data_IF_101902654019
#
_entry.id   IF_101902654019
#
_cell.length_a   1.000
_cell.length_b   1.000
_cell.length_c   1.000
_cell.angle_alpha   90.00
_cell.angle_beta   90.00
_cell.angle_gamma   90.00
#
_symmetry.space_group_name_H-M   'P 1'
#
loop_
_entity.id
_entity.type
_entity.pdbx_description
1 polymer ?
#
# COMPACT_ATOMS: atom_id res chain seq x y z
N UNK A 1 -2.09 9.97 21.34
CA UNK A 1 -1.97 10.43 20.04
C UNK A 1 -2.84 9.71 19.20
N UNK A 2 -4.11 10.34 18.77
CA UNK A 2 -4.78 10.07 18.22
C UNK A 2 -5.11 9.18 16.53
N UNK A 3 -4.75 8.51 16.38
CA UNK A 3 -4.47 7.95 15.16
C UNK A 3 -5.53 8.13 14.17
N UNK A 4 -6.98 8.13 14.25
CA UNK A 4 -8.24 8.38 13.35
C UNK A 4 -7.44 9.55 12.67
N UNK A 5 -7.32 10.80 12.99
CA UNK A 5 -6.83 12.02 11.99
C UNK A 5 -5.61 11.52 11.21
N UNK A 6 -4.96 10.85 11.43
CA UNK A 6 -3.60 10.37 10.45
C UNK A 6 -3.70 9.43 9.11
N UNK A 7 -3.08 10.05 8.56
CA UNK A 7 -3.41 9.67 6.49
C UNK A 7 -2.68 8.40 6.92
N UNK A 8 -3.34 7.45 6.13
CA UNK A 8 -2.80 6.04 5.94
C UNK A 8 -3.82 5.06 7.28
N UNK A 9 -4.21 5.91 8.15
CA UNK A 9 -5.01 5.06 8.98
C UNK A 9 -5.75 4.03 8.70
N UNK A 10 -6.77 4.25 7.95
CA UNK A 10 -7.74 3.20 7.52
C UNK A 10 -7.08 2.25 6.86
N UNK A 11 -6.04 2.32 6.41
CA UNK A 11 -5.28 0.98 5.52
C UNK A 11 -4.74 0.39 6.76
N UNK A 12 -3.58 0.93 7.51
CA UNK A 12 -3.39 0.42 8.72
C UNK A 12 -4.45 -0.21 9.72
N UNK A 13 -5.32 -0.05 10.11
CA UNK A 13 -6.73 -0.89 10.44
C UNK A 13 -7.03 -1.60 9.89
N UNK A 14 -7.11 -1.50 8.71
CA UNK A 14 -7.81 -2.33 8.28
C UNK A 14 -7.60 -4.14 7.86
N UNK A 15 -6.77 -3.63 7.32
CA UNK A 15 -5.17 -4.59 6.78
C UNK A 15 -4.53 -5.00 8.51
N UNK A 16 -3.64 -4.52 8.40
CA UNK A 16 -2.45 -4.30 9.65
C UNK A 16 -3.36 -5.19 10.71
N UNK A 17 -4.60 -4.39 11.69
CA UNK A 17 -5.45 -4.80 12.54
C UNK A 17 -5.97 -5.56 12.73
N UNK A 18 -7.36 -5.74 11.58
CA UNK A 18 -8.06 -6.62 11.68
C UNK A 18 -8.06 -7.58 10.81
N UNK A 19 -6.98 -7.85 9.79
CA UNK A 19 -6.14 -8.56 9.07
C UNK A 19 -7.23 -9.08 7.91
N UNK A 20 -8.04 -8.06 7.25
CA UNK A 20 -8.25 -7.78 6.02
C UNK A 20 -7.45 -7.92 4.92
N UNK A 21 -7.59 -8.52 3.82
CA UNK A 21 -6.53 -8.62 3.14
C UNK A 21 -7.04 -8.11 1.07
N UNK A 22 -6.08 -7.71 0.50
CA UNK A 22 -6.76 -7.52 -1.20
C UNK A 22 -6.17 -7.87 -2.33
N UNK A 23 -6.03 -8.37 -2.82
CA UNK A 23 -6.34 -8.69 -4.10
C UNK A 23 -6.94 -7.79 -5.28
N UNK A 24 -8.14 -6.87 -5.13
CA UNK A 24 -8.85 -6.30 -6.05
C UNK A 24 -8.02 -5.20 -6.22
N UNK A 25 -8.30 -4.26 -7.16
CA UNK A 25 -7.32 -2.93 -7.58
C UNK A 25 -8.87 -2.55 -8.96
N UNK A 26 -9.04 -1.46 -8.13
CA UNK A 26 -10.44 -0.33 -9.12
C UNK A 26 -9.86 0.40 -9.63
N UNK A 27 -9.67 0.49 -11.00
CA UNK A 27 -9.09 1.93 -11.57
C UNK A 27 -10.52 2.93 -11.35
N UNK A 28 -9.97 4.21 -11.29
CA UNK A 28 -10.95 5.07 -11.34
C UNK A 28 -12.62 4.87 -11.08
N UNK A 29 -12.71 4.84 -9.68
CA UNK A 29 -13.66 3.92 -9.93
C UNK A 29 -14.88 5.03 -9.33
N UNK A 30 -14.40 6.34 -8.86
CA UNK A 30 -15.08 7.56 -9.22
C UNK A 30 -15.19 8.30 -10.33
N UNK A 31 -14.66 7.79 -11.35
CA UNK A 31 -14.58 8.63 -12.32
C UNK A 31 -13.89 10.07 -11.92
N UNK A 32 -14.57 10.55 -13.13
CA UNK A 32 -14.44 12.54 -12.98
C UNK A 32 -15.15 12.89 -11.74
N UNK A 33 -14.73 13.66 -11.15
CA UNK A 33 -14.85 13.75 -10.15
C UNK A 33 -15.23 15.71 -10.72
N UNK A 34 -16.44 16.35 -10.46
CA UNK A 34 -16.94 17.44 -11.00
C UNK A 34 -16.88 18.74 -10.42
N UNK A 35 -16.25 18.62 -8.89
CA UNK A 35 -15.48 20.08 -8.47
C UNK A 35 -13.92 20.66 -9.18
N UNK A 36 -14.34 22.01 -8.99
CA UNK A 36 -13.03 22.38 -9.60
C UNK A 36 -11.23 22.27 -8.61
N UNK A 37 -11.60 21.29 -7.75
CA UNK A 37 -10.37 21.21 -6.63
C UNK A 37 -9.88 19.49 -7.24
N UNK A 38 -10.96 18.80 -7.64
CA UNK A 38 -10.31 17.49 -7.75
C UNK A 38 -10.39 16.72 -9.56
N UNK A 39 -10.90 17.73 -10.35
CA UNK A 39 -10.57 17.47 -11.61
C UNK A 39 -9.02 16.90 -12.37
N UNK A 40 -9.38 15.76 -13.11
CA UNK A 40 -7.93 15.02 -13.33
C UNK A 40 -7.44 14.21 -12.50
N UNK A 41 -7.88 14.43 -10.97
CA UNK A 41 -7.02 13.14 -10.08
C UNK A 41 -8.13 11.79 -10.54
N UNK A 42 -7.04 10.66 -10.42
CA UNK A 42 -7.04 9.72 -10.96
C UNK A 42 -7.35 9.28 -9.30
N UNK A 43 -8.85 8.20 -8.90
CA UNK A 43 -9.75 7.87 -8.02
C UNK A 43 -9.41 5.86 -7.93
N UNK A 44 -8.73 5.40 -7.78
CA UNK A 44 -8.43 4.34 -7.94
C UNK A 44 -8.38 4.07 -6.39
N UNK A 45 -8.91 2.62 -6.46
CA UNK A 45 -9.74 2.20 -4.81
C UNK A 45 -9.15 0.73 -4.84
N UNK A 46 -8.87 -0.06 -3.60
CA UNK A 46 -8.59 -1.31 -3.29
C UNK A 46 -9.96 -1.78 -2.56
N UNK A 47 -10.07 -2.62 -2.87
CA UNK A 47 -11.18 -3.63 -2.50
C UNK A 47 -10.45 -4.53 -1.42
N UNK A 48 -11.42 -4.64 -0.16
CA UNK A 48 -10.91 -5.45 1.11
C UNK A 48 -11.87 -6.43 1.02
N UNK A 49 -11.36 -7.60 1.54
CA UNK A 49 -11.78 -8.73 2.38
C UNK A 49 -11.79 -8.62 3.43
N UNK A 50 -12.57 -9.18 4.39
CA UNK A 50 -12.81 -9.30 5.35
C UNK A 50 -13.52 -10.79 5.84
N UNK A 51 -12.39 -11.47 6.08
CA UNK A 51 -12.79 -12.90 6.42
C UNK A 51 -12.39 -13.38 7.91
N UNK A 52 -13.68 -12.88 8.86
CA UNK A 52 -13.76 -12.81 10.09
C UNK A 52 -12.98 -13.97 10.43
N UNK A 53 -13.89 -15.08 10.08
CA UNK A 53 -13.71 -16.52 10.77
C UNK A 53 -12.49 -17.36 10.58
N UNK A 54 -11.68 -17.15 9.46
CA UNK A 54 -10.36 -17.18 8.82
C UNK A 54 -9.37 -17.85 10.05
N UNK A 55 -8.62 -18.46 9.23
CA UNK A 55 -7.43 -18.95 10.20
C UNK A 55 -6.28 -17.91 10.46
N UNK A 56 -6.27 -17.07 9.39
CA UNK A 56 -5.25 -16.01 9.26
C UNK A 56 -5.79 -14.76 10.45
N UNK A 57 -7.26 -14.99 10.47
CA UNK A 57 -7.53 -13.85 11.37
C UNK A 57 -7.57 -13.75 12.87
N UNK A 58 -7.50 -15.20 13.41
CA UNK A 58 -7.25 -15.88 14.49
C UNK A 58 -5.58 -15.66 14.56
N UNK A 59 -4.75 -15.99 13.43
CA UNK A 59 -3.61 -15.95 13.86
C UNK A 59 -3.47 -14.40 14.66
N UNK A 60 -3.76 -13.69 13.78
CA UNK A 60 -3.90 -12.25 14.03
C UNK A 60 -4.14 -11.49 14.96
N UNK A 61 -5.40 -11.84 15.68
CA UNK A 61 -5.71 -11.84 17.11
C UNK A 61 -4.46 -12.63 17.77
N UNK A 62 -4.34 -13.68 18.31
CA UNK A 62 -3.37 -14.61 19.28
C UNK A 62 -1.95 -13.49 18.98
N UNK A 63 -1.36 -13.35 17.67
CA UNK A 63 0.06 -11.94 17.83
C UNK A 63 -0.17 -10.95 18.61
N UNK A 64 1.22 -11.30 19.89
CA UNK A 64 1.06 -10.35 20.34
C UNK A 64 1.70 -8.91 20.09
N UNK A 65 2.30 -9.54 19.06
CA UNK A 65 3.40 -8.06 18.76
C UNK A 65 3.80 -8.31 16.62
N UNK A 66 3.42 -7.04 16.09
CA UNK A 66 3.58 -6.78 14.45
C UNK A 66 4.66 -7.20 14.08
N UNK A 67 5.19 -7.97 12.68
CA UNK A 67 6.40 -7.62 12.17
C UNK A 67 6.64 -6.47 11.83
N UNK A 68 8.32 -6.23 11.92
CA UNK A 68 8.71 -5.23 11.66
C UNK A 68 9.36 -4.87 10.18
N UNK A 69 9.78 -3.86 9.82
CA UNK A 69 10.03 -3.61 8.55
C UNK A 69 11.78 -4.45 8.40
N UNK A 70 12.46 -4.23 9.46
CA UNK A 70 14.12 -5.02 9.79
C UNK A 70 13.94 -5.99 9.76
N UNK A 71 13.09 -7.17 10.47
CA UNK A 71 12.57 -8.88 9.98
C UNK A 71 12.26 -9.04 8.75
N UNK A 72 11.39 -8.20 8.05
CA UNK A 72 11.18 -8.57 6.71
C UNK A 72 12.56 -8.30 5.85
N UNK A 73 13.25 -7.56 5.93
CA UNK A 73 14.35 -7.06 4.98
C UNK A 73 15.38 -8.60 5.58
N UNK A 74 15.80 -8.85 6.71
CA UNK A 74 16.70 -9.53 7.01
C UNK A 74 15.48 -11.35 6.60
N UNK A 75 14.41 -11.14 6.75
CA UNK A 75 14.47 -12.07 5.93
C UNK A 75 14.28 -12.24 4.29
N UNK A 76 15.14 -11.63 3.83
CA UNK A 76 15.19 -11.76 2.38
C UNK A 76 13.98 -10.67 1.38
N UNK A 77 13.05 -10.03 1.54
CA UNK A 77 11.67 -9.73 1.42
C UNK A 77 12.22 -8.69 0.59
N UNK A 78 11.74 -8.28 -0.48
CA UNK A 78 12.52 -7.26 -1.35
C UNK A 78 11.51 -5.90 -1.83
N UNK A 79 11.79 -4.75 -1.73
CA UNK A 79 11.12 -3.75 -1.84
C UNK A 79 11.30 -3.91 -3.25
N UNK A 80 9.54 -3.78 -3.87
CA UNK A 80 8.96 -3.90 -5.26
C UNK A 80 9.80 -2.51 -5.83
N UNK A 81 9.49 -1.44 -5.38
CA UNK A 81 9.62 -0.46 -6.16
C UNK A 81 10.80 0.58 -5.05
N UNK A 82 11.63 1.42 -6.21
CA UNK A 82 12.43 2.47 -5.74
C UNK A 82 12.20 4.12 -5.30
N UNK A 83 11.67 4.51 -4.22
CA UNK A 83 11.39 5.99 -3.91
C UNK A 83 12.69 6.92 -3.74
N UNK A 84 12.78 7.97 -4.07
CA UNK A 84 13.28 9.68 -4.06
C UNK A 84 12.79 9.99 -2.93
N UNK A 85 13.46 11.00 -2.09
CA UNK A 85 12.70 12.02 -1.78
C UNK A 85 13.12 13.28 -2.49
N UNK A 86 12.35 14.36 -2.21
CA UNK A 86 12.37 15.54 -3.41
C UNK A 86 12.91 16.57 -2.00
N UNK A 87 12.91 17.87 -2.26
CA UNK A 87 13.59 19.13 -2.21
C UNK A 87 12.36 19.59 -0.83
N UNK A 88 11.28 19.61 -1.06
CA UNK A 88 10.24 19.62 -0.70
C UNK A 88 9.70 18.10 0.86
N UNK A 89 10.44 17.50 0.93
CA UNK A 89 10.61 16.66 2.15
C UNK A 89 9.32 15.68 1.48
N UNK A 90 8.59 15.52 -0.10
CA UNK A 90 8.07 14.37 -0.18
C UNK A 90 8.47 13.34 -0.79
N UNK A 91 8.35 12.17 -0.53
CA UNK A 91 9.21 10.96 -1.69
C UNK A 91 8.12 10.82 -3.08
N UNK A 92 9.15 10.32 -3.89
CA UNK A 92 8.82 9.76 -5.31
C UNK A 92 8.74 8.86 -5.94
N UNK A 93 7.90 7.98 -6.95
CA UNK A 93 8.50 7.03 -7.18
C UNK A 93 9.23 7.12 -8.32
N UNK A 94 10.36 5.98 -8.16
CA UNK A 94 11.33 6.11 -9.61
C UNK A 94 11.23 5.10 -10.76
N UNK A 95 11.37 3.77 -9.90
CA UNK A 95 11.12 2.54 -10.78
C UNK A 95 10.32 1.16 -10.14
N UNK A 96 9.99 0.31 -10.75
CA UNK A 96 9.50 -0.70 -10.16
C UNK A 96 10.15 -2.10 -10.73
N UNK A 97 9.97 -2.77 -9.90
CA UNK A 97 10.90 -4.84 -10.31
C UNK A 97 9.56 -5.15 -10.40
N UNK A 98 8.76 -5.67 -11.54
CA UNK A 98 7.46 -6.22 -11.81
C UNK A 98 7.88 -7.63 -12.03
N UNK A 99 9.29 -8.08 -11.68
CA UNK A 99 9.09 -9.64 -12.34
C UNK A 99 9.73 -10.34 -10.95
N UNK A 100 9.57 -9.86 -9.93
CA UNK A 100 10.16 -10.22 -8.74
C UNK A 100 9.47 -11.66 -8.20
N UNK A 101 9.77 -12.77 -7.94
CA UNK A 101 9.31 -14.13 -8.10
C UNK A 101 9.02 -14.56 -6.73
N UNK A 102 10.15 -13.77 -5.70
CA UNK A 102 9.97 -13.90 -3.76
C UNK A 102 8.15 -14.36 -3.51
N UNK A 103 8.22 -15.08 -2.29
CA UNK A 103 6.65 -15.04 -1.98
C UNK A 103 6.29 -14.31 -1.27
N UNK A 104 6.60 -13.58 -1.22
CA UNK A 104 6.88 -11.95 -0.11
C UNK A 104 7.62 -10.86 -0.65
N UNK A 105 6.76 -9.39 -0.89
CA UNK A 105 7.11 -8.61 -1.55
C UNK A 105 7.46 -7.48 -0.87
N UNK A 106 7.59 -6.34 -0.46
CA UNK A 106 7.15 -4.88 0.28
C UNK A 106 6.64 -3.97 -0.96
N UNK A 107 6.06 -3.22 -1.34
CA UNK A 107 5.34 -2.11 -2.02
C UNK A 107 5.29 -1.09 -1.05
N UNK A 108 6.27 0.05 -1.61
CA UNK A 108 6.47 1.59 -0.91
C UNK A 108 5.26 2.07 -1.20
N UNK A 109 4.38 2.93 -0.38
CA UNK A 109 3.33 3.67 -0.78
C UNK A 109 3.49 5.22 -0.35
N UNK A 110 2.97 6.35 -1.08
CA UNK A 110 3.26 7.70 -0.49
C UNK A 110 1.90 7.36 1.40
N UNK A 111 2.50 7.59 2.18
CA UNK A 111 2.11 8.19 3.48
C UNK A 111 0.77 8.96 3.57
N UNK A 112 0.68 10.01 2.87
CA UNK A 112 0.08 10.79 2.53
C UNK A 112 0.06 11.48 1.48
N UNK A 113 -1.06 11.04 0.03
CA UNK A 113 -1.12 11.11 -1.24
C UNK A 113 -1.81 12.73 -1.35
N UNK A 114 -2.50 12.81 0.05
CA UNK A 114 -3.41 14.27 -0.45
C UNK A 114 -2.45 15.27 -0.10
N UNK A 115 -1.51 15.28 0.52
CA UNK A 115 -0.42 16.68 0.64
C UNK A 115 0.81 15.86 -0.55
N UNK A 116 1.06 14.76 -1.29
CA UNK A 116 1.92 14.94 -2.19
C UNK A 116 1.04 15.71 -3.07
N UNK A 117 -0.23 15.79 -3.08
CA UNK A 117 -0.93 16.45 -4.27
C UNK A 117 -1.19 17.67 -3.95
N UNK A 118 -1.59 18.06 -2.45
CA UNK A 118 -1.45 19.68 -2.67
C UNK A 118 -0.11 20.52 -2.81
N UNK A 119 0.99 19.69 -2.89
CA UNK A 119 2.46 20.45 -3.74
C UNK A 119 2.42 20.18 -5.13
N UNK A 120 2.12 19.10 -5.45
CA UNK A 120 1.99 18.45 -6.76
C UNK A 120 0.99 17.53 -7.52
N UNK A 121 -0.10 17.89 -8.22
CA UNK A 121 -1.00 17.32 -8.54
C UNK A 121 0.15 16.11 -9.60
N UNK A 122 0.70 16.47 -10.42
CA UNK A 122 1.38 15.46 -11.70
C UNK A 122 2.05 14.40 -10.49
N UNK A 123 2.89 14.76 -9.28
CA UNK A 123 3.57 13.41 -8.39
C UNK A 123 2.64 12.96 -7.87
N UNK A 124 1.60 13.20 -7.66
CA UNK A 124 0.06 12.40 -7.13
C UNK A 124 -0.23 11.67 -8.40
N UNK A 125 -0.57 11.91 -9.19
CA UNK A 125 -0.87 11.02 -10.44
C UNK A 125 0.18 10.12 -11.12
N UNK A 126 1.38 10.32 -11.01
CA UNK A 126 2.50 9.81 -10.85
C UNK A 126 2.71 8.57 -10.02
N UNK A 127 2.36 8.86 -8.21
CA UNK A 127 2.17 7.53 -7.50
C UNK A 127 1.02 6.79 -7.72
N UNK A 128 -0.53 7.31 -7.86
CA UNK A 128 -1.35 6.58 -8.24
C UNK A 128 -1.14 5.67 -9.37
N UNK A 129 -0.77 6.00 -10.72
CA UNK A 129 -0.51 5.12 -11.98
C UNK A 129 0.94 4.39 -11.47
N UNK A 130 1.97 4.68 -10.44
CA UNK A 130 3.11 3.64 -10.19
C UNK A 130 2.63 2.85 -9.24
N UNK A 131 1.59 3.03 -8.55
CA UNK A 131 1.17 1.89 -7.68
C UNK A 131 0.40 0.93 -8.35
N UNK A 132 -0.99 1.68 -9.48
CA UNK A 132 -1.60 1.09 -10.24
C UNK A 132 -0.65 -0.22 -11.20
N UNK A 133 0.10 0.21 -11.84
CA UNK A 133 1.09 -0.55 -12.31
C UNK A 133 1.38 -1.80 -11.56
N UNK A 134 2.12 -1.81 -10.44
CA UNK A 134 2.43 -2.47 -9.44
C UNK A 134 1.16 -3.75 -8.90
N UNK A 135 0.14 -3.08 -8.20
CA UNK A 135 -1.09 -3.70 -7.83
C UNK A 135 -1.82 -4.83 -8.81
N UNK A 136 -1.59 -4.30 -9.87
CA UNK A 136 -2.86 -4.97 -10.86
C UNK A 136 -1.20 -6.07 -11.16
N UNK A 137 -0.25 -5.50 -11.58
CA UNK A 137 0.59 -6.80 -12.45
C UNK A 137 0.54 -7.82 -11.27
N UNK A 138 1.37 -7.60 -9.47
CA UNK A 138 1.49 -8.30 -8.97
C UNK A 138 -0.58 -9.27 -8.31
N UNK A 139 -1.35 -8.67 -8.45
CA UNK A 139 -2.51 -9.37 -8.31
C UNK A 139 -3.11 -10.21 -9.02
N UNK A 140 -2.90 -9.65 -10.36
CA UNK A 140 -2.98 -10.93 -11.05
C UNK A 140 -1.92 -12.54 -11.51
N UNK A 141 -0.83 -12.14 -10.74
CA UNK A 141 -0.24 -13.18 -10.69
C UNK A 141 -0.06 -14.02 -9.31
N UNK A 142 -1.44 -13.59 -8.82
CA UNK A 142 -1.99 -14.35 -7.38
C UNK A 142 -1.04 -14.13 -6.56
N UNK A 143 -0.21 -12.73 -6.06
CA UNK A 143 -0.29 -12.26 -4.81
C UNK A 143 -1.68 -11.13 -4.16
N UNK A 144 -1.71 -10.97 -2.82
CA UNK A 144 -2.83 -10.42 -1.89
C UNK A 144 -1.27 -9.61 -1.26
N UNK A 145 -2.26 -8.16 -0.94
CA UNK A 145 -2.17 -7.23 0.10
C UNK A 145 -2.26 -8.11 1.08
N UNK A 146 -1.33 -8.18 2.39
CA UNK A 146 -1.62 -8.90 3.75
C UNK A 146 -0.86 -8.20 4.94
N UNK A 147 -0.09 -7.42 4.69
CA UNK A 147 -0.09 -6.49 6.23
C UNK A 147 0.08 -4.74 5.61
N UNK A 148 0.66 -3.78 6.58
CA UNK A 148 1.04 -2.72 6.21
C UNK A 148 1.91 -2.55 7.33
N UNK A 149 3.38 -1.80 7.42
CA UNK A 149 4.40 -1.81 7.97
C UNK A 149 4.19 -0.24 7.80
N UNK A 150 4.62 0.15 8.76
CA UNK A 150 5.13 1.62 9.06
C UNK A 150 6.60 1.48 9.62
N UNK A 151 7.45 2.30 9.14
CA UNK A 151 9.03 1.81 10.21
C UNK A 151 9.22 4.07 10.83
N UNK A 152 10.72 3.33 11.35
CA UNK A 152 10.47 4.68 11.96
C UNK A 152 10.80 5.86 11.48
N UNK A 153 10.83 6.37 9.82
CA UNK A 153 10.89 7.67 9.35
C UNK A 153 9.76 7.58 9.16
N UNK A 154 8.26 6.51 8.92
CA UNK A 154 6.93 6.85 8.93
C UNK A 154 6.78 6.73 7.34
N UNK A 155 7.83 5.69 6.79
CA UNK A 155 7.08 5.40 5.36
C UNK A 155 6.23 3.99 5.75
N UNK A 156 5.71 4.16 5.06
CA UNK A 156 4.20 3.07 4.92
C UNK A 156 4.73 1.87 3.60
N UNK A 157 4.57 0.75 3.97
CA UNK A 157 4.80 -0.44 2.78
C UNK A 157 3.82 -1.12 3.12
N UNK A 158 3.26 -1.81 1.91
CA UNK A 158 2.10 -2.87 2.02
C UNK A 158 3.02 -3.74 2.01
N UNK A 159 2.75 -5.32 2.72
CA UNK A 159 3.28 -6.81 2.22
C UNK A 159 2.45 -7.08 1.71
N UNK A 160 2.69 -7.90 0.51
CA UNK A 160 2.12 -8.66 -0.47
C UNK A 160 2.58 -10.08 -0.47
N UNK A 161 1.65 -11.22 -0.25
CA UNK A 161 1.88 -12.46 0.03
C UNK A 161 1.24 -13.13 -1.51
N UNK A 162 2.30 -14.00 -1.75
CA UNK A 162 1.66 -15.20 -2.92
C UNK A 162 1.00 -15.95 -2.28
N UNK A 163 -0.44 -16.08 -2.90
CA UNK A 163 -1.14 -17.13 -2.69
C UNK A 163 -0.27 -18.73 -3.04
N UNK A 164 -0.40 -19.35 -1.62
CA UNK A 164 0.62 -20.99 -2.10
C UNK A 164 -0.86 -21.61 -2.76
N UNK A 165 -0.77 -22.18 -4.03
CA UNK A 165 -1.78 -22.88 -4.60
C UNK A 165 -1.40 -24.19 -3.45
#
# INVERSE_FOLDING_TARGET
>A
MDLRSTPGWKRYFNIRKLGAVCNTYHRDLYGLLDDSLNRRRLTDRFEVEWHIRSRRVRERIRRSRPTSLDELLAEGVEPVNMTKNTSHGQRLPVSARLRLKAPRLLVEIPRNITRVRDVSLSAANSWTLHARRIFENYFDRGFSVTDVIVDDEDRIFYVLNRSTT
#
